data_IF_974769987772
#
_entry.id   IF_974769987772
#
_cell.length_a   1.000
_cell.length_b   1.000
_cell.length_c   1.000
_cell.angle_alpha   90.00
_cell.angle_beta   90.00
_cell.angle_gamma   90.00
#
_symmetry.space_group_name_H-M   'P 1'
#
loop_
_entity.id
_entity.type
_entity.pdbx_description
1 polymer ?
#
# COMPACT_ATOMS: atom_id res chain seq x y z
N UNK A 1 -3.96 0.87 -9.04
CA UNK A 1 -5.50 -0.21 -9.30
C UNK A 1 -6.21 0.53 -10.38
N UNK A 2 -6.36 1.55 -10.79
CA UNK A 2 -7.56 1.88 -11.59
C UNK A 2 -6.57 2.45 -12.51
N UNK A 3 -5.22 2.95 -12.28
CA UNK A 3 -4.85 2.89 -13.37
C UNK A 3 -4.24 2.19 -14.42
N UNK A 4 -3.51 1.13 -13.57
CA UNK A 4 -3.32 -0.35 -13.86
C UNK A 4 -4.64 -0.73 -15.03
N UNK A 5 -5.44 -0.56 -14.13
CA UNK A 5 -7.05 -0.95 -14.80
C UNK A 5 -7.25 -0.29 -16.45
N UNK A 6 -7.00 0.60 -16.53
CA UNK A 6 -6.95 1.29 -17.49
C UNK A 6 -5.75 1.52 -18.74
N UNK A 7 -5.04 0.72 -18.34
CA UNK A 7 -3.65 1.17 -19.03
C UNK A 7 -3.41 -1.15 -19.91
N UNK A 8 -3.61 -0.86 -21.43
CA UNK A 8 -3.85 -1.65 -22.09
C UNK A 8 -2.18 -2.75 -22.19
N UNK A 9 -0.98 -2.05 -21.81
CA UNK A 9 0.09 -2.83 -21.41
C UNK A 9 0.56 -2.96 -20.14
N UNK A 10 -0.07 -3.11 -19.26
CA UNK A 10 0.20 -3.17 -17.49
C UNK A 10 0.12 -4.72 -17.51
N UNK A 11 1.52 -5.18 -17.06
CA UNK A 11 1.34 -6.40 -16.63
C UNK A 11 1.53 -6.75 -15.23
N UNK A 12 2.18 -6.23 -14.33
CA UNK A 12 1.84 -6.73 -13.08
C UNK A 12 1.80 -5.29 -11.91
N UNK A 13 1.15 -5.97 -10.96
CA UNK A 13 1.09 -4.55 -9.71
C UNK A 13 2.03 -5.36 -8.52
N UNK A 14 2.78 -4.44 -7.82
CA UNK A 14 3.70 -4.71 -6.69
C UNK A 14 2.63 -4.91 -5.57
N UNK A 15 2.02 -5.28 -4.76
CA UNK A 15 0.95 -5.60 -3.43
C UNK A 15 1.62 -6.26 -2.52
N UNK A 16 2.51 -5.75 -1.51
CA UNK A 16 2.95 -5.82 -0.39
C UNK A 16 1.93 -6.88 0.62
N UNK A 17 3.08 -7.51 1.44
CA UNK A 17 2.13 -8.58 2.06
C UNK A 17 1.19 -7.66 3.65
N UNK A 18 0.07 -8.41 3.76
CA UNK A 18 -0.27 -7.04 5.00
C UNK A 18 -0.88 -5.96 4.84
N UNK A 19 -1.46 -5.95 2.98
CA UNK A 19 -2.22 -4.39 3.11
C UNK A 19 -3.85 -4.73 3.48
N UNK A 20 -4.08 -5.85 3.72
CA UNK A 20 -5.54 -6.38 4.21
C UNK A 20 -5.26 -6.54 5.62
N UNK A 21 -4.58 -5.94 6.31
CA UNK A 21 -4.37 -6.47 8.05
C UNK A 21 -4.39 -4.83 8.84
N UNK A 22 -4.49 -5.31 9.97
CA UNK A 22 -3.98 -4.25 11.11
C UNK A 22 -2.66 -3.39 10.46
N UNK A 23 -2.73 -2.43 11.04
CA UNK A 23 -3.35 -1.06 11.47
C UNK A 23 -3.75 -0.79 9.67
N UNK A 24 -3.39 -1.01 8.73
CA UNK A 24 -3.85 -0.93 7.47
C UNK A 24 -5.27 -0.88 7.14
N UNK A 25 -5.83 -1.89 7.27
CA UNK A 25 -7.15 -2.79 6.99
C UNK A 25 -8.48 -2.11 8.07
N UNK A 26 -7.73 -1.20 9.35
CA UNK A 26 -8.76 -0.33 9.86
C UNK A 26 -8.69 1.53 10.12
N UNK A 27 -7.57 1.56 8.71
CA UNK A 27 -7.63 2.76 8.22
C UNK A 27 -8.24 3.44 7.26
N UNK A 28 -8.91 2.44 6.66
CA UNK A 28 -9.76 2.45 5.48
C UNK A 28 -10.98 1.82 5.49
N UNK A 29 -12.27 2.00 5.31
CA UNK A 29 -13.52 1.31 5.49
C UNK A 29 -13.82 -0.13 4.68
N UNK A 30 -13.32 -0.26 3.54
CA UNK A 30 -12.50 -1.73 2.69
C UNK A 30 -11.42 -1.61 2.48
N UNK A 31 -10.80 -2.73 2.17
CA UNK A 31 -9.45 -3.02 1.54
C UNK A 31 -9.64 -3.35 0.51
N UNK A 32 -8.94 -3.17 -0.94
CA UNK A 32 -8.54 -4.25 -1.60
C UNK A 32 -8.68 -5.33 -1.49
N UNK A 33 -9.83 -6.02 -2.63
CA UNK A 33 -9.97 -7.37 -2.07
C UNK A 33 -8.77 -8.42 -3.22
N UNK A 34 -8.28 -9.25 -3.03
CA UNK A 34 -6.85 -10.17 -3.53
C UNK A 34 -7.56 -11.18 -3.52
N UNK A 35 -7.98 -11.79 -5.14
CA UNK A 35 -8.85 -13.26 -5.23
C UNK A 35 -7.51 -14.05 -6.30
N UNK A 36 -7.37 -15.13 -5.85
CA UNK A 36 -6.00 -16.14 -6.66
C UNK A 36 -5.15 -15.02 -7.14
N UNK A 37 -4.65 -14.31 -6.86
CA UNK A 37 -3.56 -13.34 -7.25
C UNK A 37 -3.65 -12.52 -7.70
N UNK A 38 -5.01 -11.83 -7.89
CA UNK A 38 -5.77 -10.40 -9.03
C UNK A 38 -6.10 -9.84 -7.78
N UNK A 39 -5.86 -8.14 -7.77
CA UNK A 39 -6.82 -7.52 -6.81
C UNK A 39 -7.94 -6.99 -7.77
N UNK A 40 -9.11 -7.01 -7.30
CA UNK A 40 -10.52 -6.77 -7.31
C UNK A 40 -10.67 -4.92 -7.62
N UNK A 41 -11.20 -4.94 -8.53
CA UNK A 41 -11.39 -3.16 -9.42
C UNK A 41 -12.45 -2.85 -8.60
N UNK A 42 -12.38 -1.80 -7.58
CA UNK A 42 -13.46 -1.38 -7.33
C UNK A 42 -14.54 -0.57 -8.12
N UNK A 43 -16.10 -0.60 -8.00
CA UNK A 43 -16.82 0.05 -9.41
C UNK A 43 -17.04 1.28 -8.51
N UNK A 44 -17.03 1.42 -7.28
CA UNK A 44 -17.65 2.70 -6.56
C UNK A 44 -17.04 4.24 -7.17
N UNK A 45 -17.51 4.79 -7.09
CA UNK A 45 -16.62 6.51 -7.60
C UNK A 45 -15.65 6.80 -7.54
N UNK A 46 -14.57 7.12 -8.27
CA UNK A 46 -13.62 7.77 -8.12
C UNK A 46 -12.27 6.75 -7.89
N UNK A 47 -11.29 6.70 -7.02
CA UNK A 47 -10.63 5.60 -6.54
C UNK A 47 -10.99 4.34 -5.44
N UNK A 48 -11.92 4.74 -5.62
CA UNK A 48 -13.18 3.61 -4.62
C UNK A 48 -12.70 3.42 -3.21
N UNK A 49 -11.51 3.99 -2.22
CA UNK A 49 -11.63 3.99 -1.48
C UNK A 49 -12.08 4.70 -0.33
N UNK A 50 -12.42 4.76 0.97
CA UNK A 50 -12.85 5.97 1.97
C UNK A 50 -12.02 5.47 3.41
N UNK A 51 -11.85 6.55 4.05
CA UNK A 51 -10.81 6.05 5.10
C UNK A 51 -11.89 6.23 6.26
N UNK A 52 -11.47 5.00 7.25
CA UNK A 52 -12.41 4.89 8.23
C UNK A 52 -12.30 6.05 9.05
N UNK A 53 -13.32 6.32 10.08
CA UNK A 53 -13.72 7.63 10.75
C UNK A 53 -12.67 7.32 11.86
N UNK A 54 -12.09 8.47 12.41
CA UNK A 54 -11.28 8.62 13.58
C UNK A 54 -9.93 8.00 13.24
N UNK A 55 -9.81 7.68 11.73
CA UNK A 55 -8.39 6.73 11.61
C UNK A 55 -6.90 7.65 12.24
N UNK A 56 -7.19 8.54 11.81
CA UNK A 56 -6.13 9.39 12.33
C UNK A 56 -5.78 9.24 13.77
N UNK A 57 -6.72 9.94 14.58
CA UNK A 57 -6.49 10.12 15.70
C UNK A 57 -6.32 8.42 16.79
N UNK A 58 -6.82 7.69 15.91
CA UNK A 58 -6.59 6.01 16.07
C UNK A 58 -4.71 5.60 16.17
N UNK A 59 -4.38 5.76 14.46
CA UNK A 59 -3.15 5.51 13.66
C UNK A 59 -2.03 6.83 13.79
N UNK A 60 -2.21 7.87 14.92
CA UNK A 60 -0.84 8.90 14.86
C UNK A 60 0.48 8.63 14.33
N UNK A 61 0.81 9.63 13.18
CA UNK A 61 2.35 9.14 12.93
C UNK A 61 3.14 8.82 13.62
N UNK A 62 3.65 7.49 13.41
CA UNK A 62 5.61 7.09 13.46
C UNK A 62 6.29 7.32 12.76
N UNK A 63 7.36 8.30 13.23
CA UNK A 63 8.60 8.00 12.34
C UNK A 63 9.33 7.11 12.07
N UNK A 64 9.43 6.82 10.69
CA UNK A 64 10.20 5.21 10.38
C UNK A 64 11.87 5.54 9.66
N UNK A 65 12.53 5.23 10.34
CA UNK A 65 13.57 5.78 10.30
C UNK A 65 14.05 4.80 8.88
N UNK A 66 14.87 5.22 7.88
CA UNK A 66 15.09 4.75 6.56
C UNK A 66 16.39 4.44 6.90
N UNK A 67 17.01 3.29 6.62
CA UNK A 67 18.44 2.90 7.13
C UNK A 67 18.90 2.87 5.25
N UNK A 68 20.01 2.97 5.18
CA UNK A 68 21.31 2.65 3.88
C UNK A 68 22.12 1.85 4.72
N UNK A 69 22.69 0.46 3.94
CA UNK A 69 23.33 -0.10 4.16
C UNK A 69 24.71 1.06 3.94
N UNK A 70 25.40 0.17 4.93
CA UNK A 70 27.01 0.27 4.87
C UNK A 70 28.20 -0.65 4.56
N UNK A 71 29.16 -0.26 3.95
CA UNK A 71 29.98 -1.56 3.31
C UNK A 71 31.03 -1.38 4.76
N UNK A 72 31.82 -2.24 5.07
CA UNK A 72 32.53 -2.93 5.88
C UNK A 72 33.39 -1.74 6.50
N UNK A 73 33.58 -0.54 5.72
CA UNK A 73 34.51 0.41 5.95
C UNK A 73 33.64 1.45 6.36
N UNK A 74 32.84 1.45 6.82
CA UNK A 74 31.44 2.41 6.85
C UNK A 74 30.51 3.56 5.77
N UNK A 75 31.52 2.95 4.45
CA UNK A 75 30.84 4.19 3.11
C UNK A 75 29.25 3.70 3.17
N UNK A 76 29.25 4.00 1.91
CA UNK A 76 27.45 4.41 1.69
C UNK A 76 27.90 3.83 0.56
N UNK A 77 26.72 2.64 0.87
CA UNK A 77 27.03 1.57 -0.64
C UNK A 77 25.83 1.75 -1.01
N UNK A 78 25.42 2.12 -2.81
CA UNK A 78 24.45 2.45 -3.75
C UNK A 78 23.84 0.92 -3.74
N UNK A 79 22.57 1.10 -3.77
CA UNK A 79 21.55 -0.12 -3.85
C UNK A 79 21.23 -0.17 -4.83
#
# INVERSE_FOLDING_TARGET
>A
MQIAACIPNFAIQEYPTGEDRAPKSEIVKTTVRCENGFLIIPDAPGIGIELAPEARAKFPPRPRPIGTRLHVDGSVVDQ
#
